data_IF_298185536569
#
_entry.id   IF_298185536569
#
_cell.length_a   1.000
_cell.length_b   1.000
_cell.length_c   1.000
_cell.angle_alpha   90.00
_cell.angle_beta   90.00
_cell.angle_gamma   90.00
#
_symmetry.space_group_name_H-M   'P 1'
#
loop_
_entity.id
_entity.type
_entity.pdbx_description
1 polymer ?
#
# COMPACT_ATOMS: atom_id res chain seq x y z
N UNK A 1 52.52 21.63 -31.99
CA UNK A 1 51.69 20.24 -32.98
C UNK A 1 50.38 19.81 -32.59
N UNK A 2 49.28 20.26 -32.71
CA UNK A 2 47.76 19.85 -31.25
C UNK A 2 46.82 18.89 -32.66
N UNK A 3 46.92 18.16 -32.35
CA UNK A 3 46.04 16.97 -33.19
C UNK A 3 44.53 17.41 -32.78
N UNK A 4 43.62 17.44 -33.39
CA UNK A 4 41.98 17.63 -32.90
C UNK A 4 41.50 16.52 -33.17
N UNK A 5 41.02 16.03 -32.18
CA UNK A 5 40.17 14.84 -31.46
C UNK A 5 39.01 15.30 -32.31
N UNK A 6 38.46 14.23 -33.28
CA UNK A 6 37.10 14.18 -33.11
C UNK A 6 36.39 13.66 -32.91
N UNK A 7 35.03 14.01 -32.15
CA UNK A 7 33.94 13.05 -31.65
C UNK A 7 33.10 12.89 -32.30
N UNK A 8 32.83 11.34 -32.44
CA UNK A 8 31.73 10.21 -33.66
C UNK A 8 30.26 11.19 -33.65
N UNK A 9 30.08 11.13 -34.33
CA UNK A 9 28.42 11.67 -35.40
C UNK A 9 27.66 10.70 -34.54
N UNK A 10 26.72 11.46 -33.70
CA UNK A 10 25.45 10.92 -33.17
C UNK A 10 24.67 10.22 -34.62
N UNK A 11 24.25 8.91 -34.33
CA UNK A 11 23.17 8.82 -35.07
C UNK A 11 22.46 6.69 -34.76
N UNK A 12 23.01 6.69 -33.20
CA UNK A 12 22.53 5.42 -32.62
C UNK A 12 21.31 5.41 -31.43
N UNK A 13 20.73 6.70 -30.80
CA UNK A 13 19.94 6.99 -29.82
C UNK A 13 18.42 7.02 -30.67
N UNK A 14 18.01 6.91 -31.92
CA UNK A 14 16.91 6.91 -32.53
C UNK A 14 16.14 5.45 -32.72
N UNK A 15 17.22 4.57 -32.30
CA UNK A 15 16.82 3.15 -33.12
C UNK A 15 16.48 2.10 -30.98
N UNK A 16 16.71 3.19 -30.26
CA UNK A 16 16.53 2.29 -29.33
C UNK A 16 15.04 2.51 -28.35
N UNK A 17 14.32 3.46 -29.19
CA UNK A 17 12.95 4.43 -29.09
C UNK A 17 11.89 3.52 -29.39
N UNK A 18 12.35 3.35 -30.92
CA UNK A 18 11.05 2.37 -31.75
C UNK A 18 11.16 1.07 -31.18
N UNK A 19 12.34 0.51 -30.84
CA UNK A 19 12.46 -1.32 -30.22
C UNK A 19 11.48 -1.52 -29.09
N UNK A 20 11.28 -0.43 -27.96
CA UNK A 20 11.05 -0.51 -27.05
C UNK A 20 9.51 0.26 -26.82
N UNK A 21 8.59 0.77 -28.22
CA UNK A 21 7.61 0.93 -28.71
C UNK A 21 7.02 -0.45 -29.27
N UNK A 22 7.68 -1.12 -30.16
CA UNK A 22 7.09 -2.42 -30.64
C UNK A 22 7.08 -3.76 -29.81
N UNK A 23 8.06 -3.23 -28.18
CA UNK A 23 7.70 -4.51 -27.68
C UNK A 23 6.32 -4.41 -26.64
N UNK A 24 6.20 -3.55 -26.52
CA UNK A 24 4.95 -2.99 -25.49
C UNK A 24 3.83 -3.59 -26.39
N UNK A 25 4.02 -2.65 -27.67
CA UNK A 25 2.54 -3.48 -29.01
C UNK A 25 2.98 -4.39 -29.07
N UNK A 26 3.98 -5.79 -28.96
CA UNK A 26 3.87 -7.01 -29.18
C UNK A 26 2.91 -7.85 -27.92
N UNK A 27 2.84 -7.52 -27.03
CA UNK A 27 2.28 -7.80 -25.40
C UNK A 27 0.79 -7.28 -25.65
N UNK A 28 0.24 -6.74 -26.03
CA UNK A 28 -0.78 -6.15 -26.32
C UNK A 28 -1.57 -7.69 -27.70
N UNK A 29 -1.24 -7.89 -28.07
CA UNK A 29 -1.38 -9.20 -29.27
C UNK A 29 -2.18 -10.07 -28.33
N UNK A 30 -1.65 -10.50 -26.73
CA UNK A 30 -2.49 -11.51 -26.47
C UNK A 30 -4.06 -11.11 -25.81
N UNK A 31 -5.25 -11.48 -26.41
CA UNK A 31 -6.08 -11.20 -25.23
C UNK A 31 -6.49 -11.07 -24.38
N UNK A 32 -7.48 -10.16 -23.42
CA UNK A 32 -7.27 -10.31 -22.13
C UNK A 32 -8.20 -9.26 -21.34
N UNK A 33 -7.64 -9.08 -20.39
CA UNK A 33 -7.72 -7.80 -19.32
C UNK A 33 -6.78 -7.42 -18.70
N UNK A 34 -6.67 -6.02 -18.23
CA UNK A 34 -5.39 -5.70 -17.79
C UNK A 34 -5.76 -4.40 -16.95
N UNK A 35 -5.04 -3.88 -15.40
CA UNK A 35 -5.74 -3.76 -14.30
C UNK A 35 -6.93 -3.53 -13.69
N UNK A 36 -7.05 -4.38 -13.51
CA UNK A 36 -8.36 -4.83 -12.97
C UNK A 36 -8.24 -3.56 -11.18
N UNK A 37 -9.58 -3.78 -11.23
CA UNK A 37 -9.99 -2.67 -10.03
C UNK A 37 -10.94 -3.05 -9.71
N UNK A 38 -11.46 -3.18 -7.92
CA UNK A 38 -12.66 -3.59 -6.83
C UNK A 38 -12.65 -2.60 -6.05
N UNK A 39 -13.64 -2.40 -5.90
CA UNK A 39 -14.31 -1.31 -4.77
C UNK A 39 -15.63 -1.66 -4.23
N UNK A 40 -15.32 -1.64 -2.86
CA UNK A 40 -16.17 -2.15 -1.83
C UNK A 40 -17.75 -0.97 -1.67
N UNK A 41 -18.80 -1.15 -2.49
CA UNK A 41 -19.94 0.25 -2.93
C UNK A 41 -20.35 0.17 -1.58
N UNK A 42 -21.11 -0.60 -0.84
CA UNK A 42 -21.70 -0.92 -0.06
C UNK A 42 -21.76 -2.75 0.70
N UNK A 43 -22.42 -2.65 1.81
CA UNK A 43 -21.50 -4.41 2.24
C UNK A 43 -22.23 -5.21 1.51
N UNK A 44 -21.20 -6.05 1.10
CA UNK A 44 -21.55 -7.10 0.39
C UNK A 44 -21.52 -6.75 -1.34
N UNK A 45 -21.57 -5.43 -1.93
CA UNK A 45 -22.20 -4.97 -3.10
C UNK A 45 -20.60 -4.61 -3.59
N UNK A 46 -20.02 -4.68 -4.94
CA UNK A 46 -18.58 -5.06 -5.29
C UNK A 46 -18.58 -4.09 -6.42
N UNK A 47 -18.23 -2.99 -6.86
CA UNK A 47 -17.86 -2.29 -8.45
C UNK A 47 -16.36 -2.94 -9.04
N UNK A 48 -16.52 -3.76 -10.11
CA UNK A 48 -15.44 -4.33 -10.78
C UNK A 48 -15.40 -3.50 -12.33
N UNK A 49 -14.12 -2.83 -12.17
CA UNK A 49 -13.48 -2.28 -13.32
C UNK A 49 -12.38 -2.94 -14.14
N UNK A 50 -12.10 -2.81 -15.36
CA UNK A 50 -11.05 -3.70 -16.29
C UNK A 50 -10.80 -2.85 -17.45
N UNK A 51 -9.26 -2.69 -18.21
CA UNK A 51 -9.55 -3.00 -19.09
C UNK A 51 -9.99 -3.70 -20.15
N UNK A 52 -10.38 -4.07 -21.25
CA UNK A 52 -10.45 -5.32 -22.13
C UNK A 52 -9.66 -5.00 -23.23
N UNK A 53 -9.21 -6.09 -23.93
CA UNK A 53 -8.76 -6.05 -25.28
C UNK A 53 -10.08 -6.88 -25.86
N UNK A 54 -10.24 -6.21 -27.59
CA UNK A 54 -11.43 -6.84 -28.33
C UNK A 54 -12.00 -7.81 -28.19
N UNK A 55 -10.95 -8.94 -28.02
CA UNK A 55 -10.50 -10.01 -27.90
C UNK A 55 -10.98 -11.26 -26.61
N UNK A 56 -10.81 -10.24 -25.67
CA UNK A 56 -11.29 -10.93 -24.19
C UNK A 56 -12.66 -11.31 -23.69
N UNK A 57 -13.74 -10.77 -25.12
CA UNK A 57 -15.23 -11.51 -24.71
C UNK A 57 -16.03 -10.89 -24.06
N UNK A 58 -16.73 -12.20 -22.71
CA UNK A 58 -17.68 -11.76 -21.80
C UNK A 58 -16.68 -12.34 -20.71
N UNK A 59 -16.41 -11.97 -20.08
CA UNK A 59 -15.61 -12.02 -18.94
C UNK A 59 -16.43 -13.02 -17.34
N UNK A 60 -16.24 -14.15 -17.44
CA UNK A 60 -17.09 -14.65 -16.20
C UNK A 60 -15.99 -14.40 -14.59
N UNK A 61 -16.81 -14.60 -14.13
CA UNK A 61 -16.53 -13.49 -12.31
C UNK A 61 -16.75 -14.92 -11.57
N UNK A 62 -15.90 -15.03 -10.87
CA UNK A 62 -15.68 -16.21 -9.79
C UNK A 62 -15.57 -15.16 -8.46
N UNK A 63 -16.31 -15.54 -7.61
CA UNK A 63 -15.98 -14.97 -6.04
C UNK A 63 -15.72 -16.17 -5.38
N UNK A 64 -14.33 -15.89 -4.41
CA UNK A 64 -13.53 -16.77 -3.67
C UNK A 64 -12.91 -16.17 -2.08
N UNK A 65 -12.85 -17.20 -1.45
CA UNK A 65 -12.44 -16.63 -0.27
C UNK A 65 -10.73 -16.61 -0.38
N UNK A 66 -10.21 -17.18 -1.33
CA UNK A 66 -8.59 -17.28 -1.42
C UNK A 66 -8.01 -16.29 -2.65
N UNK A 67 -7.02 -16.15 -2.76
CA UNK A 67 -6.81 -15.64 -4.14
C UNK A 67 -5.65 -16.55 -4.90
N UNK A 68 -5.53 -17.35 -4.60
CA UNK A 68 -4.87 -18.30 -5.68
C UNK A 68 -5.84 -19.84 -6.04
N UNK A 69 -6.91 -19.84 -5.56
CA UNK A 69 -8.07 -20.79 -6.62
C UNK A 69 -9.29 -19.52 -5.98
N UNK A 70 -10.22 -20.43 -7.36
CA UNK A 70 -11.59 -20.41 -7.62
C UNK A 70 -12.42 -21.52 -6.49
N UNK A 71 -13.19 -20.89 -5.53
CA UNK A 71 -14.04 -22.35 -5.04
C UNK A 71 -15.36 -22.70 -5.01
N UNK A 72 -15.70 -22.04 -6.62
CA UNK A 72 -17.00 -22.04 -7.06
C UNK A 72 -16.90 -22.81 -8.82
N UNK A 73 -17.53 -23.60 -8.80
CA UNK A 73 -17.75 -24.09 -10.47
C UNK A 73 -18.77 -23.17 -11.66
N UNK A 74 -19.83 -22.13 -10.76
CA UNK A 74 -20.16 -21.24 -11.33
C UNK A 74 -19.92 -19.76 -11.01
N UNK A 75 -19.79 -19.27 -12.18
CA UNK A 75 -19.81 -17.88 -12.47
C UNK A 75 -21.05 -16.73 -11.45
N UNK A 76 -20.71 -16.08 -10.63
CA UNK A 76 -21.53 -15.19 -9.60
C UNK A 76 -22.11 -14.37 -10.91
N UNK A 77 -21.33 -14.02 -11.72
CA UNK A 77 -21.49 -12.69 -13.00
C UNK A 77 -20.44 -12.87 -14.28
N UNK A 78 -21.20 -12.85 -15.48
CA UNK A 78 -20.83 -12.30 -16.52
C UNK A 78 -20.66 -11.44 -17.19
N UNK A 79 -19.43 -10.42 -16.74
CA UNK A 79 -19.36 -9.25 -17.15
C UNK A 79 -19.16 -8.95 -18.79
N UNK A 80 -20.08 -8.12 -19.61
CA UNK A 80 -19.57 -7.68 -20.97
C UNK A 80 -19.10 -6.42 -21.51
N UNK A 81 -19.62 -5.46 -19.95
CA UNK A 81 -19.00 -3.88 -20.20
C UNK A 81 -19.07 -3.63 -19.08
N UNK A 82 -17.41 -2.38 -18.53
CA UNK A 82 -17.39 -2.20 -17.24
C UNK A 82 -17.70 -0.69 -17.25
N UNK A 83 -17.37 -0.35 -16.28
CA UNK A 83 -17.72 -0.77 -14.59
C UNK A 83 -19.32 -1.63 -14.93
N UNK A 84 -18.55 -2.64 -13.83
CA UNK A 84 -20.10 -3.74 -13.33
C UNK A 84 -19.80 -3.93 -11.56
N UNK A 85 -21.33 -4.23 -11.38
CA UNK A 85 -21.01 -4.44 -10.00
C UNK A 85 -22.09 -6.02 -9.97
N UNK A 86 -21.43 -6.47 -8.67
CA UNK A 86 -21.56 -8.01 -8.26
C UNK A 86 -21.66 -7.64 -6.76
N UNK A 87 -23.10 -8.46 -6.23
CA UNK A 87 -23.64 -8.50 -4.99
C UNK A 87 -23.07 -9.88 -4.19
N UNK A 88 -22.92 -10.17 -3.69
CA UNK A 88 -22.61 -11.22 -2.50
C UNK A 88 -23.08 -11.05 -1.31
N UNK A 89 -24.04 -11.52 -1.30
CA UNK A 89 -24.88 -11.19 -0.27
C UNK A 89 -24.19 -12.18 1.32
N UNK A 90 -24.33 -11.68 2.48
CA UNK A 90 -23.99 -12.68 3.40
C UNK A 90 -22.16 -13.25 3.93
N UNK A 91 -21.53 -12.24 2.90
CA UNK A 91 -20.32 -12.67 3.40
C UNK A 91 -19.30 -11.35 4.72
N UNK A 92 -19.08 -12.41 5.22
CA UNK A 92 -18.10 -11.99 6.33
C UNK A 92 -16.60 -11.40 6.69
N UNK A 93 -16.34 -12.09 5.62
CA UNK A 93 -14.56 -12.17 5.29
C UNK A 93 -14.49 -11.48 4.29
N UNK A 94 -12.45 -11.51 3.64
CA UNK A 94 -12.38 -11.22 2.58
C UNK A 94 -12.81 -11.93 1.47
N UNK A 95 -12.83 -10.92 0.14
CA UNK A 95 -13.33 -12.11 -1.20
C UNK A 95 -12.65 -11.16 -2.00
N UNK A 96 -12.14 -12.57 -2.92
CA UNK A 96 -11.22 -12.08 -4.46
C UNK A 96 -12.09 -12.81 -5.81
N UNK A 97 -12.09 -11.79 -6.71
CA UNK A 97 -12.55 -12.30 -7.45
C UNK A 97 -11.68 -12.84 -8.77
N UNK A 98 -12.28 -13.81 -9.21
CA UNK A 98 -11.27 -14.24 -10.33
C UNK A 98 -12.36 -13.82 -11.84
N UNK A 99 -11.14 -12.80 -12.88
CA UNK A 99 -11.84 -12.33 -13.64
C UNK A 99 -11.28 -13.56 -14.80
N UNK A 100 -11.91 -14.17 -15.38
CA UNK A 100 -11.72 -15.01 -16.49
C UNK A 100 -12.51 -14.54 -18.01
N UNK A 101 -10.99 -14.14 -18.75
CA UNK A 101 -12.35 -13.49 -20.34
C UNK A 101 -12.14 -14.92 -20.92
N UNK A 102 -12.48 -14.69 -21.87
CA UNK A 102 -12.81 -15.88 -22.75
C UNK A 102 -11.39 -16.13 -23.64
N UNK A 103 -10.60 -15.27 -24.18
CA UNK A 103 -9.07 -15.60 -24.38
C UNK A 103 -8.09 -14.59 -23.29
N UNK A 104 -7.08 -15.32 -23.06
CA UNK A 104 -6.18 -14.28 -22.03
C UNK A 104 -6.29 -14.62 -20.68
N UNK A 105 -5.29 -14.61 -19.97
CA UNK A 105 -5.13 -15.20 -18.35
C UNK A 105 -6.53 -14.27 -17.48
N UNK A 106 -6.93 -15.39 -16.71
CA UNK A 106 -7.39 -15.41 -15.76
C UNK A 106 -6.75 -13.84 -14.49
N UNK A 107 -7.25 -13.25 -14.30
CA UNK A 107 -6.63 -12.03 -13.41
C UNK A 107 -7.56 -11.47 -11.86
N UNK A 108 -6.59 -11.90 -11.00
CA UNK A 108 -7.59 -11.92 -9.60
C UNK A 108 -7.36 -10.32 -8.74
N UNK A 109 -8.56 -9.68 -8.82
CA UNK A 109 -8.52 -8.65 -8.25
C UNK A 109 -9.38 -8.43 -6.49
N UNK A 110 -9.51 -7.91 -6.01
CA UNK A 110 -10.12 -7.54 -4.46
C UNK A 110 -9.93 -6.41 -3.97
N UNK A 111 -10.91 -5.82 -3.17
CA UNK A 111 -10.61 -4.27 -2.44
C UNK A 111 -9.15 -4.29 -2.17
N UNK A 112 -8.61 -3.14 -2.23
CA UNK A 112 -7.29 -2.63 -1.72
C UNK A 112 -7.17 -2.39 -0.40
N UNK A 113 -8.00 -1.25 0.08
CA UNK A 113 -8.08 -1.22 1.95
C UNK A 113 -9.34 -2.08 2.16
N UNK A 114 -8.64 -2.59 3.61
CA UNK A 114 -9.78 -3.19 4.28
C UNK A 114 -11.01 -2.22 4.50
N UNK A 115 -12.20 -3.30 5.06
CA UNK A 115 -13.63 -2.47 5.30
C UNK A 115 -12.94 -2.15 7.29
N UNK A 116 -11.94 -1.64 7.90
CA UNK A 116 -11.77 -2.35 9.39
C UNK A 116 -12.52 -0.79 9.87
N UNK A 117 -12.99 -0.19 11.34
CA UNK A 117 -13.54 0.63 11.70
C UNK A 117 -12.12 1.47 12.07
N UNK A 118 -11.02 0.91 13.05
CA UNK A 118 -9.96 1.00 14.16
C UNK A 118 -8.68 1.30 13.11
N UNK A 119 -8.81 0.83 12.21
CA UNK A 119 -7.40 0.79 11.53
C UNK A 119 -7.74 1.62 9.83
N UNK A 120 -8.16 2.52 9.43
CA UNK A 120 -7.99 3.25 8.43
C UNK A 120 -7.33 3.35 7.14
N UNK A 121 -5.96 3.23 7.79
CA UNK A 121 -5.01 2.57 6.50
C UNK A 121 -4.70 1.61 5.98
N UNK A 122 -5.14 0.75 6.77
CA UNK A 122 -5.02 -0.76 6.43
C UNK A 122 -5.33 -0.92 5.06
N UNK A 123 -4.56 -1.74 3.96
CA UNK A 123 -4.72 -2.09 2.97
C UNK A 123 -3.71 -2.66 2.26
N UNK A 124 -3.73 -4.30 1.42
CA UNK A 124 -3.12 -5.18 0.97
C UNK A 124 -1.82 -4.25 0.06
N UNK A 125 -0.84 -4.98 -0.66
CA UNK A 125 0.27 -4.29 -1.29
C UNK A 125 0.50 -5.23 -2.44
N UNK A 126 -0.61 -6.23 -3.03
CA UNK A 126 -0.85 -7.34 -3.96
C UNK A 126 -1.52 -6.79 -4.86
N UNK A 127 -2.03 -7.34 -6.17
CA UNK A 127 -2.67 -6.35 -7.89
C UNK A 127 -1.49 -5.40 -8.12
N UNK A 128 -0.81 -4.88 -7.82
CA UNK A 128 0.51 -4.31 -8.62
C UNK A 128 0.98 -4.89 -9.80
N UNK A 129 0.90 -4.19 -10.99
CA UNK A 129 1.30 -5.28 -12.26
C UNK A 129 3.01 -4.71 -12.08
N UNK A 130 3.49 -5.66 -12.01
CA UNK A 130 5.22 -5.30 -12.43
C UNK A 130 5.28 -5.69 -13.70
N UNK A 131 6.79 -4.54 -13.87
CA UNK A 131 7.58 -4.49 -15.25
C UNK A 131 7.66 -5.60 -16.58
N UNK A 132 7.42 -7.04 -15.52
CA UNK A 132 7.69 -8.71 -16.81
C UNK A 132 6.34 -8.95 -16.94
N UNK A 133 4.98 -8.12 -16.43
CA UNK A 133 3.71 -8.23 -16.77
C UNK A 133 3.11 -9.02 -15.77
N UNK A 134 4.04 -9.37 -14.87
CA UNK A 134 3.46 -10.59 -13.96
C UNK A 134 2.21 -9.27 -13.02
N UNK A 135 1.96 -9.84 -11.43
CA UNK A 135 0.83 -9.26 -10.61
C UNK A 135 1.58 -9.53 -9.40
N UNK A 136 1.95 -8.90 -8.13
CA UNK A 136 2.21 -8.99 -7.01
C UNK A 136 0.84 -9.74 -6.47
N UNK A 137 1.25 -11.24 -5.56
CA UNK A 137 0.13 -11.77 -5.07
C UNK A 137 -0.84 -11.06 -3.91
N UNK A 138 -2.10 -11.00 -4.39
CA UNK A 138 -2.61 -10.74 -3.00
C UNK A 138 -2.80 -10.98 -1.75
N UNK A 139 -2.80 -10.92 -1.23
CA UNK A 139 -3.62 -11.44 0.19
C UNK A 139 -2.31 -11.89 1.26
N UNK A 140 -1.39 -11.57 0.87
CA UNK A 140 0.22 -12.20 1.85
C UNK A 140 1.14 -10.86 1.89
N UNK A 141 0.78 -9.27 2.00
CA UNK A 141 1.91 -8.60 2.77
C UNK A 141 0.80 -7.31 2.70
N UNK A 142 0.31 -7.10 4.08
CA UNK A 142 -0.73 -5.61 4.57
C UNK A 142 0.51 -4.61 4.71
N UNK A 143 -0.12 -3.55 4.67
CA UNK A 143 -0.20 -2.47 5.48
C UNK A 143 -0.77 -1.46 6.00
N UNK A 144 -0.45 -0.99 7.06
CA UNK A 144 -2.03 -0.24 8.20
C UNK A 144 -0.94 0.95 9.14
N UNK A 145 -1.71 1.64 9.63
CA UNK A 145 -1.76 2.54 10.81
C UNK A 145 -1.61 1.45 12.11
N UNK A 146 -1.18 1.91 13.29
CA UNK A 146 -0.88 1.21 14.38
C UNK A 146 -2.27 0.51 14.95
N UNK A 147 -2.32 -0.60 15.67
CA UNK A 147 -3.73 -1.53 15.94
C UNK A 147 -3.98 -1.37 16.89
N UNK A 148 -4.15 -0.24 17.89
CA UNK A 148 -4.51 0.21 19.09
C UNK A 148 -6.01 -0.24 19.44
N UNK A 149 -7.00 1.06 18.05
CA UNK A 149 -8.39 0.79 17.87
C UNK A 149 -9.01 -0.44 17.23
N UNK A 150 -8.26 -1.71 17.10
CA UNK A 150 -8.78 -2.39 16.43
C UNK A 150 -10.28 -2.43 17.45
N UNK A 151 -11.65 -2.89 16.85
CA UNK A 151 -13.18 -3.12 16.83
C UNK A 151 -12.89 -5.27 17.03
N UNK A 152 -14.02 -5.42 17.86
CA UNK A 152 -14.25 -6.99 17.46
C UNK A 152 -14.62 -7.34 16.52
N UNK A 153 -15.31 -6.55 15.40
CA UNK A 153 -16.10 -6.64 14.14
C UNK A 153 -14.17 -6.82 13.51
N UNK A 154 -13.65 -5.56 13.70
CA UNK A 154 -12.55 -5.93 12.80
C UNK A 154 -11.57 -7.19 13.06
N UNK A 155 -11.45 -7.94 14.31
CA UNK A 155 -11.11 -8.97 14.47
C UNK A 155 -11.83 -10.29 14.04
N UNK A 156 -13.14 -9.84 13.85
CA UNK A 156 -13.81 -11.10 12.89
C UNK A 156 -13.35 -11.30 11.49
N UNK A 157 -13.05 -9.88 10.74
CA UNK A 157 -13.03 -9.96 9.60
C UNK A 157 -11.23 -10.23 9.35
N UNK A 158 -10.49 -9.83 10.33
CA UNK A 158 -8.73 -9.95 10.15
C UNK A 158 -8.43 -11.55 10.39
N UNK A 159 -9.44 -11.95 11.47
CA UNK A 159 -9.53 -13.25 11.74
C UNK A 159 -9.69 -14.38 9.94
N UNK A 160 -9.67 -14.27 9.41
CA UNK A 160 -10.59 -14.46 7.87
C UNK A 160 -8.99 -14.11 6.71
N UNK A 161 -8.26 -13.56 7.48
CA UNK A 161 -6.73 -13.08 6.76
C UNK A 161 -5.57 -14.49 7.05
N UNK A 162 -5.96 -14.88 8.28
CA UNK A 162 -4.82 -15.48 8.60
C UNK A 162 -3.60 -14.87 8.40
N UNK A 163 -3.15 -13.61 9.19
CA UNK A 163 -2.07 -13.01 9.48
C UNK A 163 -1.30 -13.97 10.13
N UNK A 164 -0.17 -14.49 9.84
CA UNK A 164 0.66 -14.75 10.88
C UNK A 164 2.21 -14.11 11.75
N UNK A 165 1.95 -12.80 11.08
CA UNK A 165 3.49 -11.70 11.24
C UNK A 165 2.47 -10.81 11.26
N UNK A 166 3.34 -9.91 12.15
CA UNK A 166 3.07 -8.36 12.75
C UNK A 166 3.83 -7.70 12.63
N UNK A 167 4.62 -6.65 11.81
CA UNK A 167 6.26 -5.92 12.12
C UNK A 167 5.59 -4.86 12.26
N UNK A 168 5.84 -4.49 13.73
CA UNK A 168 5.72 -3.47 14.21
C UNK A 168 6.77 -2.50 14.41
N UNK A 169 6.92 -0.92 13.46
CA UNK A 169 8.29 -0.18 13.32
C UNK A 169 8.31 1.11 14.09
N UNK A 170 7.27 0.96 14.88
CA UNK A 170 7.29 2.18 16.05
C UNK A 170 8.34 2.09 16.93
N UNK A 171 8.92 3.36 17.56
CA UNK A 171 9.85 3.34 18.35
C UNK A 171 9.17 2.43 19.81
N UNK A 172 10.36 2.16 20.92
CA UNK A 172 9.61 1.79 21.83
C UNK A 172 9.03 2.21 22.58
N UNK A 173 8.93 4.48 22.95
CA UNK A 173 8.28 4.86 23.63
C UNK A 173 6.48 4.92 23.20
N UNK A 174 6.82 4.94 21.62
CA UNK A 174 5.35 4.91 20.98
C UNK A 174 4.56 3.91 21.07
N UNK A 175 5.00 2.60 20.85
CA UNK A 175 4.61 1.58 21.40
C UNK A 175 4.24 1.04 22.94
N UNK A 176 4.79 1.95 24.07
CA UNK A 176 4.66 1.80 25.26
C UNK A 176 3.65 2.62 25.73
N UNK A 177 3.31 3.62 24.70
CA UNK A 177 2.03 4.86 25.39
C UNK A 177 0.94 4.00 24.33
N UNK A 178 1.00 3.18 23.33
CA UNK A 178 -0.01 2.80 22.72
C UNK A 178 0.10 1.40 21.98
N UNK A 179 0.24 0.15 23.31
CA UNK A 179 0.16 -1.04 23.01
C UNK A 179 -0.49 -1.05 22.03
N UNK A 180 0.33 -2.25 20.92
CA UNK A 180 -1.13 -3.10 20.18
C UNK A 180 -1.78 -4.28 20.78
N UNK A 181 -3.34 -4.22 20.79
CA UNK A 181 -3.87 -5.14 21.20
C UNK A 181 -4.28 -6.34 19.97
N UNK A 182 -4.45 -7.60 20.22
CA UNK A 182 -4.78 -8.93 19.34
C UNK A 182 -5.79 -9.39 19.97
N UNK A 183 -6.83 -10.13 19.76
CA UNK A 183 -8.18 -10.96 19.89
C UNK A 183 -8.07 -12.26 19.15
N UNK A 184 -7.89 -13.65 19.86
CA UNK A 184 -8.09 -14.60 19.22
C UNK A 184 -6.95 -15.05 18.73
N UNK A 185 -6.40 -15.81 17.60
CA UNK A 185 -5.50 -16.36 17.10
C UNK A 185 -3.92 -15.54 16.97
N UNK A 186 -3.21 -15.66 17.86
CA UNK A 186 -2.28 -13.89 17.67
C UNK A 186 -1.09 -14.75 16.74
N UNK A 187 -0.99 -13.76 16.14
CA UNK A 187 0.06 -13.76 15.23
C UNK A 187 1.80 -13.41 15.97
N UNK A 188 2.72 -13.94 15.28
CA UNK A 188 3.91 -13.19 15.75
C UNK A 188 3.83 -11.83 15.90
N UNK A 189 4.03 -11.10 16.71
CA UNK A 189 4.89 -9.70 17.05
C UNK A 189 6.30 -9.62 16.83
N UNK A 190 7.07 -9.10 16.10
CA UNK A 190 8.27 -8.32 15.25
C UNK A 190 8.46 -7.08 15.63
N UNK A 191 8.81 -6.68 16.47
CA UNK A 191 9.44 -5.35 16.83
C UNK A 191 10.70 -5.07 16.27
N UNK A 192 10.86 -4.12 15.17
CA UNK A 192 11.48 -3.37 14.71
C UNK A 192 11.94 -2.17 14.75
N UNK A 193 12.19 -1.55 15.56
CA UNK A 193 11.87 -0.18 15.83
C UNK A 193 12.81 0.41 15.19
N UNK A 194 12.13 1.94 14.41
CA UNK A 194 12.46 2.98 13.09
C UNK A 194 12.07 4.01 13.81
N UNK A 195 13.30 5.20 13.78
CA UNK A 195 12.92 6.75 14.38
C UNK A 195 13.48 6.70 16.15
N UNK A 196 13.53 7.52 16.54
CA UNK A 196 14.10 7.89 17.73
C UNK A 196 13.53 7.57 19.06
N UNK A 197 13.94 7.29 20.12
CA UNK A 197 13.28 7.16 21.14
C UNK A 197 12.94 8.73 22.29
N UNK A 198 13.76 9.32 21.76
CA UNK A 198 14.03 10.85 22.07
C UNK A 198 13.13 11.77 23.18
N UNK A 199 11.76 11.40 22.10
CA UNK A 199 10.29 11.25 22.64
C UNK A 199 9.41 10.66 23.22
N UNK A 200 10.23 10.39 25.17
CA UNK A 200 9.44 9.83 26.03
C UNK A 200 7.69 10.46 26.16
N UNK A 201 7.68 11.35 26.78
CA UNK A 201 6.76 12.13 27.16
C UNK A 201 6.58 13.75 26.02
N UNK A 202 5.93 13.58 24.83
CA UNK A 202 5.73 14.54 24.15
C UNK A 202 4.60 15.46 24.85
N UNK A 203 4.82 17.01 23.97
CA UNK A 203 4.16 17.80 25.05
C UNK A 203 3.94 18.38 23.78
N UNK A 204 2.88 19.60 24.04
CA UNK A 204 1.71 20.48 23.25
C UNK A 204 3.11 21.25 22.23
N UNK A 205 4.20 21.49 22.41
CA UNK A 205 5.34 22.20 21.77
C UNK A 205 5.83 21.73 20.84
N UNK A 206 6.17 20.20 21.32
CA UNK A 206 6.36 19.15 20.47
C UNK A 206 5.83 19.05 19.20
N UNK A 207 4.31 18.80 19.14
CA UNK A 207 3.72 18.85 18.21
C UNK A 207 3.39 20.26 17.30
N UNK A 208 3.85 21.26 18.19
CA UNK A 208 3.93 22.41 17.18
C UNK A 208 4.91 22.71 16.57
N UNK A 209 6.04 22.31 17.21
CA UNK A 209 7.61 22.04 16.27
C UNK A 209 7.49 21.12 15.21
N UNK A 210 6.69 19.68 14.87
CA UNK A 210 6.34 19.03 14.20
C UNK A 210 5.93 19.61 12.80
N UNK A 211 4.52 20.46 14.01
CA UNK A 211 3.61 20.89 12.18
C UNK A 211 4.60 22.35 11.83
N UNK A 212 5.45 22.64 12.26
CA UNK A 212 5.92 24.12 12.01
C UNK A 212 7.31 23.34 10.83
N UNK A 213 7.83 22.10 11.46
CA UNK A 213 8.70 21.81 10.55
C UNK A 213 8.36 20.95 9.43
N UNK A 214 6.76 20.59 9.15
CA UNK A 214 6.38 19.97 8.07
C UNK A 214 5.96 21.53 7.16
N UNK A 215 5.46 22.67 7.50
CA UNK A 215 5.09 23.62 6.91
C UNK A 215 6.63 23.88 5.84
N UNK A 216 7.65 23.60 6.59
CA UNK A 216 9.21 24.27 6.09
C UNK A 216 9.81 23.59 5.01
N UNK A 217 8.70 22.36 4.36
CA UNK A 217 8.93 21.55 3.46
C UNK A 217 9.83 20.40 3.31
N UNK A 218 11.00 20.83 3.66
CA UNK A 218 12.50 20.40 3.52
C UNK A 218 12.90 19.27 5.01
N UNK A 219 11.75 19.42 5.70
CA UNK A 219 12.01 17.97 7.00
C UNK A 219 11.47 16.80 6.55
N UNK A 220 10.45 16.66 5.70
CA UNK A 220 10.10 15.07 5.48
C UNK A 220 10.68 14.77 4.37
N UNK A 221 11.34 15.19 3.47
CA UNK A 221 11.94 14.85 2.84
C UNK A 221 13.50 14.21 3.09
N UNK A 222 14.03 14.76 3.63
CA UNK A 222 15.01 14.61 4.71
C UNK A 222 14.37 13.37 5.92
N UNK A 223 13.70 13.44 6.22
CA UNK A 223 13.65 12.03 7.19
C UNK A 223 13.04 10.78 6.58
N UNK A 224 12.44 10.88 5.06
CA UNK A 224 12.22 10.12 4.88
C UNK A 224 13.40 9.19 4.06
N UNK A 225 14.13 10.02 3.57
CA UNK A 225 15.89 9.39 3.24
C UNK A 225 16.42 8.84 4.37
N UNK A 226 16.27 9.06 5.57
CA UNK A 226 16.79 8.75 7.02
C UNK A 226 16.53 7.43 6.92
N UNK A 227 15.10 7.43 6.88
CA UNK A 227 14.34 5.93 7.10
C UNK A 227 14.76 5.38 6.38
N UNK A 228 15.18 5.51 5.24
CA UNK A 228 15.40 4.21 3.98
C UNK A 228 17.19 4.26 4.08
N UNK A 229 18.10 5.04 4.41
CA UNK A 229 19.66 5.10 4.57
C UNK A 229 19.87 4.23 5.95
N UNK A 230 19.05 5.28 7.01
CA UNK A 230 20.17 4.65 8.79
C UNK A 230 19.31 3.61 8.95
N UNK A 231 18.05 3.05 8.61
CA UNK A 231 17.39 2.15 8.93
C UNK A 231 17.52 0.57 7.89
N UNK A 232 17.91 1.01 7.09
CA UNK A 232 18.06 -0.35 5.92
C UNK A 232 18.11 -1.45 6.87
N UNK A 233 18.46 -2.11 7.59
CA UNK A 233 19.46 -3.01 8.41
C UNK A 233 17.77 -3.95 9.17
N UNK A 234 17.17 -2.63 9.51
CA UNK A 234 15.68 -3.02 10.03
C UNK A 234 14.45 -3.14 9.01
N UNK A 235 14.62 -2.77 7.78
CA UNK A 235 13.91 -2.88 6.92
C UNK A 235 14.35 -4.40 6.00
N UNK A 236 15.74 -4.36 6.17
CA UNK A 236 16.07 -6.00 5.69
C UNK A 236 15.63 -6.77 6.57
N UNK A 237 15.57 -6.70 7.80
CA UNK A 237 14.77 -8.20 8.75
C UNK A 237 13.70 -8.30 8.30
N UNK A 238 12.61 -7.42 8.13
CA UNK A 238 10.86 -7.51 7.85
C UNK A 238 11.18 -8.41 6.56
N UNK A 239 12.10 -8.22 5.67
CA UNK A 239 12.13 -8.63 4.08
C UNK A 239 12.75 -9.68 4.72
N UNK A 240 13.44 -10.27 4.94
CA UNK A 240 13.98 -11.59 5.32
C UNK A 240 13.06 -12.23 5.94
N UNK A 241 11.94 -12.05 6.75
CA UNK A 241 10.85 -12.96 7.33
C UNK A 241 10.12 -13.18 6.46
N UNK A 242 9.86 -12.13 5.76
CA UNK A 242 8.80 -12.60 4.36
C UNK A 242 9.15 -13.09 3.22
N UNK A 243 10.59 -13.35 3.10
CA UNK A 243 11.00 -14.31 1.48
C UNK A 243 11.13 -15.67 2.87
N UNK A 244 11.32 -16.06 3.86
CA UNK A 244 11.42 -17.01 4.71
C UNK A 244 10.03 -17.73 4.72
N UNK A 245 8.51 -16.98 4.21
CA UNK A 245 7.26 -17.70 4.13
C UNK A 245 6.81 -17.14 5.62
N UNK A 246 6.95 -16.45 6.21
CA UNK A 246 6.20 -15.73 7.33
C UNK A 246 4.94 -14.81 6.82
N UNK A 247 4.29 -15.17 6.46
CA UNK A 247 2.75 -14.52 5.36
C UNK A 247 1.19 -15.51 5.20
N UNK A 248 0.66 -14.86 5.70
CA UNK A 248 0.43 -13.39 5.21
C UNK A 248 1.11 -12.26 6.00
N UNK A 249 1.72 -11.21 6.34
CA UNK A 249 2.09 -10.22 7.22
C UNK A 249 1.30 -8.93 7.12
N UNK A 250 1.36 -8.34 8.47
CA UNK A 250 1.13 -6.90 7.98
C UNK A 250 2.71 -5.99 8.85
N UNK A 251 3.13 -4.81 8.20
CA UNK A 251 4.28 -4.57 8.55
C UNK A 251 3.04 -2.79 8.68
N UNK A 252 3.57 -2.28 9.96
CA UNK A 252 2.80 -1.14 10.14
C UNK A 252 3.77 0.00 11.40
N UNK A 253 3.39 1.67 11.24
CA UNK A 253 3.88 2.57 12.44
C UNK A 253 2.80 2.90 12.85
N UNK A 254 2.81 4.21 13.03
CA UNK A 254 1.95 4.74 13.64
C UNK A 254 0.38 5.52 13.07
N UNK A 255 0.71 6.39 11.78
CA UNK A 255 0.39 6.33 10.97
C UNK A 255 0.27 5.38 9.84
N UNK A 256 0.91 4.82 9.90
CA UNK A 256 0.98 3.97 8.29
C UNK A 256 1.33 4.59 7.01
N UNK A 257 2.21 5.59 7.41
CA UNK A 257 2.24 6.72 5.90
C UNK A 257 3.61 6.96 5.66
N UNK A 258 4.53 7.12 6.80
CA UNK A 258 5.76 7.79 6.36
C UNK A 258 7.09 6.28 6.18
N UNK A 259 7.01 5.60 7.24
CA UNK A 259 8.10 4.50 7.75
C UNK A 259 7.48 3.35 6.90
N UNK A 260 6.18 3.28 7.22
CA UNK A 260 5.61 2.25 6.37
C UNK A 260 5.60 2.14 4.73
N UNK A 261 5.58 3.76 4.40
CA UNK A 261 5.46 4.06 2.78
C UNK A 261 7.03 3.49 2.48
N UNK A 262 8.07 3.66 3.00
CA UNK A 262 9.44 3.49 2.78
C UNK A 262 9.33 1.92 2.20
N UNK A 263 9.08 1.41 3.50
CA UNK A 263 9.13 -0.19 3.81
C UNK A 263 8.25 -0.86 2.88
N UNK A 264 6.82 0.18 2.37
CA UNK A 264 6.17 -0.29 1.00
C UNK A 264 6.86 -0.15 -0.23
N UNK A 265 7.36 0.94 -0.48
CA UNK A 265 8.31 1.16 -1.54
C UNK A 265 9.27 0.46 -1.78
N UNK A 266 10.16 0.40 -0.79
CA UNK A 266 11.07 -0.84 -1.18
C UNK A 266 11.12 -2.35 -1.84
N UNK A 267 9.33 -2.55 -0.74
CA UNK A 267 9.41 -3.91 -1.09
C UNK A 267 8.64 -4.43 -2.74
N UNK A 268 7.84 -3.13 -3.17
CA UNK A 268 7.54 -2.97 -4.24
C UNK A 268 8.22 -2.86 -5.50
N UNK A 269 9.26 -2.22 -4.73
CA UNK A 269 10.25 -1.66 -6.14
C UNK A 269 11.17 -3.33 -6.32
N UNK A 270 12.21 -3.93 -5.49
CA UNK A 270 12.10 -5.12 -5.16
C UNK A 270 11.31 -6.20 -6.41
N UNK A 271 10.05 -6.23 -6.17
CA UNK A 271 9.29 -6.88 -6.95
C UNK A 271 8.96 -6.11 -7.98
N UNK A 272 9.24 -5.22 -8.84
CA UNK A 272 9.72 -4.76 -10.23
C UNK A 272 8.13 -3.91 -10.28
N UNK A 273 7.86 -3.62 -9.53
CA UNK A 273 6.54 -2.55 -9.45
C UNK A 273 7.14 -1.26 -10.15
N UNK A 274 6.34 -0.79 -11.38
CA UNK A 274 6.61 0.46 -11.46
C UNK A 274 6.77 1.58 -10.61
N UNK A 275 7.71 2.41 -10.84
CA UNK A 275 8.11 4.19 -9.36
C UNK A 275 7.24 4.87 -9.88
N UNK A 276 6.13 5.13 -10.72
CA UNK A 276 4.90 5.66 -10.28
C UNK A 276 3.74 5.42 -9.55
N UNK A 277 3.60 3.71 -9.82
CA UNK A 277 2.63 3.04 -9.41
C UNK A 277 3.19 2.82 -7.86
N UNK A 278 4.36 2.32 -7.47
CA UNK A 278 4.83 2.95 -5.83
C UNK A 278 4.25 4.21 -5.33
N UNK A 279 4.68 5.01 -5.91
CA UNK A 279 4.33 6.77 -5.82
C UNK A 279 3.04 6.45 -5.38
N UNK A 280 1.92 6.16 -6.30
CA UNK A 280 0.36 6.18 -6.13
C UNK A 280 -0.09 5.39 -5.05
N UNK A 281 0.75 4.01 -4.57
CA UNK A 281 0.30 3.81 -3.40
C UNK A 281 0.85 4.38 -2.37
N UNK A 282 1.81 4.60 -2.27
CA UNK A 282 2.03 5.79 -0.76
C UNK A 282 1.21 7.17 -0.41
N UNK A 283 0.88 7.78 -2.05
CA UNK A 283 -0.16 8.77 -1.89
C UNK A 283 -1.62 8.11 -1.89
N UNK A 284 -2.20 6.91 -1.66
CA UNK A 284 -3.60 6.24 -1.03
C UNK A 284 -3.87 6.80 0.15
N UNK A 285 -2.64 6.93 1.23
CA UNK A 285 -2.87 7.24 2.36
C UNK A 285 -3.23 8.95 2.51
N UNK A 286 -3.19 9.75 1.44
CA UNK A 286 -4.18 11.02 1.69
C UNK A 286 -5.84 10.60 1.38
N UNK A 287 -5.99 9.38 0.80
CA UNK A 287 -7.42 9.11 0.45
C UNK A 287 -8.07 8.67 1.65
N UNK A 288 -7.22 7.91 2.34
CA UNK A 288 -8.00 7.39 3.89
C UNK A 288 -7.60 8.21 5.23
N UNK A 289 -7.00 8.68 5.43
CA UNK A 289 -6.19 9.43 6.45
C UNK A 289 -6.68 11.32 6.36
N UNK A 290 -6.83 11.94 5.45
CA UNK A 290 -7.74 12.84 4.71
C UNK A 290 -9.13 12.91 4.84
N UNK A 291 -9.73 11.52 5.06
CA UNK A 291 -11.16 11.81 5.19
C UNK A 291 -11.79 12.52 5.86
N UNK A 292 -13.03 13.34 6.05
CA UNK A 292 -13.32 14.26 7.65
C UNK A 292 -13.65 13.78 8.80
N UNK A 293 -13.79 12.38 9.02
CA UNK A 293 -14.11 11.71 9.86
C UNK A 293 -12.85 11.31 10.30
N UNK A 294 -12.12 10.41 9.56
CA UNK A 294 -10.55 10.28 10.54
C UNK A 294 -9.64 11.12 10.43
N UNK A 295 -9.76 12.37 10.21
CA UNK A 295 -8.86 13.67 10.72
C UNK A 295 -9.96 14.09 11.74
N UNK A 296 -10.76 14.52 12.03
CA UNK A 296 -11.18 14.98 13.41
C UNK A 296 -11.24 13.77 14.36
N UNK A 297 -11.01 12.23 14.28
CA UNK A 297 -10.26 11.51 15.42
C UNK A 297 -9.09 11.25 15.40
N UNK A 298 -8.28 12.04 13.97
CA UNK A 298 -6.32 12.08 14.62
C UNK A 298 -6.56 12.96 15.28
N UNK A 299 -7.18 14.21 15.01
CA UNK A 299 -7.53 15.59 15.85
C UNK A 299 -7.03 15.54 17.49
N UNK A 300 -8.47 14.40 17.85
CA UNK A 300 -8.92 14.00 19.25
C UNK A 300 -8.03 12.96 19.38
N UNK A 301 -7.33 12.51 18.74
CA UNK A 301 -5.76 11.31 19.17
C UNK A 301 -5.23 11.88 19.67
N UNK A 302 -4.56 13.41 18.84
CA UNK A 302 -3.29 14.25 19.32
C UNK A 302 -3.54 15.03 20.54
N UNK A 303 -4.64 15.64 20.58
CA UNK A 303 -5.25 15.64 21.62
C UNK A 303 -4.60 15.23 23.03
N UNK A 304 -5.67 13.98 23.12
CA UNK A 304 -5.10 12.85 24.22
C UNK A 304 -3.40 12.61 24.61
N UNK A 305 -2.82 12.53 23.34
CA UNK A 305 -1.70 11.69 23.06
C UNK A 305 -0.59 12.80 23.47
N UNK A 306 -0.86 14.16 22.99
CA UNK A 306 0.10 15.88 23.78
C UNK A 306 -0.33 16.10 24.92
N UNK A 307 -1.81 15.60 25.40
CA UNK A 307 -2.04 16.60 26.60
C UNK A 307 -2.80 18.01 26.19
N UNK A 308 -2.98 18.33 24.87
CA UNK A 308 -3.36 19.56 24.79
C UNK A 308 -5.12 20.09 25.07
N UNK A 309 -4.78 21.46 26.08
CA UNK A 309 -5.82 21.93 26.15
C UNK A 309 -7.26 21.80 25.68
N UNK A 310 -6.63 22.23 24.48
CA UNK A 310 -8.01 22.31 22.92
C UNK A 310 -7.43 21.09 22.06
N UNK A 311 -8.40 21.05 20.70
CA UNK A 311 -8.28 20.16 19.86
C UNK A 311 -7.32 21.39 18.85
N UNK A 312 -6.14 20.25 18.33
CA UNK A 312 -5.30 20.75 17.24
C UNK A 312 -6.34 21.05 16.25
N UNK A 313 -5.88 22.28 15.80
CA UNK A 313 -6.19 23.24 14.23
C UNK A 313 -6.36 22.07 12.94
N UNK A 314 -7.32 21.73 12.51
CA UNK A 314 -7.88 20.91 11.66
C UNK A 314 -6.80 20.77 10.51
N UNK A 315 -6.65 22.13 9.63
CA UNK A 315 -5.76 22.63 8.78
C UNK A 315 -3.94 22.08 9.04
N UNK A 316 -3.69 22.24 10.48
CA UNK A 316 -2.58 21.37 10.76
C UNK A 316 -2.35 20.07 10.98
N UNK A 317 -3.75 19.40 11.18
CA UNK A 317 -3.45 18.41 11.54
C UNK A 317 -3.58 17.56 10.09
N UNK A 318 -4.61 17.90 8.84
CA UNK A 318 -4.19 17.97 7.76
C UNK A 318 -2.85 18.10 6.94
N UNK A 319 -1.72 19.06 7.60
CA UNK A 319 -0.88 19.17 6.95
C UNK A 319 0.02 18.38 7.35
N UNK A 320 0.01 17.50 9.02
CA UNK A 320 0.86 17.23 9.60
C UNK A 320 0.26 15.49 9.02
N UNK A 321 -0.49 15.25 8.49
CA UNK A 321 -1.27 13.34 7.77
C UNK A 321 -1.27 13.63 6.39
N UNK A 322 -0.62 14.15 5.61
CA UNK A 322 -0.27 14.48 4.18
C UNK A 322 0.59 14.19 3.79
N UNK A 323 0.99 12.78 2.61
CA UNK A 323 2.01 12.40 2.22
C UNK A 323 1.96 13.30 1.04
N UNK A 324 3.21 13.22 0.27
CA UNK A 324 3.59 13.96 -0.36
C UNK A 324 4.71 13.22 -1.77
N UNK A 325 4.56 13.03 -2.91
CA UNK A 325 5.17 12.38 -3.75
C UNK A 325 6.75 12.37 -3.56
N UNK A 326 7.45 13.64 -3.07
CA UNK A 326 8.68 14.73 -2.91
C UNK A 326 9.42 13.79 -2.31
N UNK A 327 8.44 13.54 -0.58
CA UNK A 327 8.98 12.85 0.33
C UNK A 327 9.16 11.37 -0.12
N UNK A 328 8.38 10.54 -0.40
CA UNK A 328 8.95 9.07 -1.12
C UNK A 328 10.52 9.18 -2.23
N UNK A 329 10.06 9.89 -3.33
CA UNK A 329 10.81 10.38 -4.06
C UNK A 329 12.47 10.56 -3.46
N UNK A 330 12.78 10.87 -2.27
CA UNK A 330 13.82 11.33 -1.99
C UNK A 330 14.60 10.05 -1.20
N UNK A 331 13.41 9.22 -1.10
CA UNK A 331 14.09 8.08 -0.17
C UNK A 331 14.21 6.75 -1.32
N UNK A 332 13.47 7.08 -2.37
CA UNK A 332 13.91 6.57 -3.91
C UNK A 332 15.05 6.27 -4.61
N UNK A 333 15.29 7.93 -4.31
CA UNK A 333 16.47 8.35 -4.89
C UNK A 333 17.65 7.91 -4.82
N UNK A 334 17.66 7.11 -3.55
CA UNK A 334 18.94 6.49 -2.93
C UNK A 334 18.84 4.87 -3.24
N UNK A 335 17.54 4.75 -2.98
CA UNK A 335 17.80 2.83 -3.07
C UNK A 335 17.83 2.87 -4.79
N UNK A 336 18.20 3.78 -5.82
CA UNK A 336 18.26 3.00 -6.68
C UNK A 336 19.65 3.48 -7.97
N UNK A 337 20.37 4.37 -6.30
CA UNK A 337 21.85 4.79 -6.51
C UNK A 337 22.93 3.72 -5.86
#
# INVERSE_FOLDING_TARGET
MKLPMRLPSRPLLFAAITSCSMLAAAYTAVGGIENPTCELISPGVYRLDYQASPQAGGVEVFASSRPDRIDSAKPVLTIRKTPAEVSIPGQTGRIYFHLKPALGPTRVVSIRRLPLEGAKNFRDLGGYRTFDGHYVRWGLVYRSNHLVNLTAKDFEYLTSLGIRLICDVRSDSERARAPDHWVGITPEFLAVPIGSNLITSPTAEDLKRRIAAINGQANDSVRAYEYATKYAGQYAKILQRLASGDLPAVEHCTAGKDRTGVFSAILLTALGVPREVVIQDYLLSNQYLLAPDTIQNTAADLQRAFGLPELPDIASVRTLMSSKPETLEAALGHIDS
#
